data_IF_775646537445
#
_entry.id   IF_775646537445
#
_cell.length_a   1.000
_cell.length_b   1.000
_cell.length_c   1.000
_cell.angle_alpha   90.00
_cell.angle_beta   90.00
_cell.angle_gamma   90.00
#
_symmetry.space_group_name_H-M   'P 1'
#
loop_
_entity.id
_entity.type
_entity.pdbx_description
1 polymer ?
#
# COMPACT_ATOMS: atom_id res chain seq x y z
N UNK A 1 2.97 -21.45 13.90
CA UNK A 1 2.95 -21.94 12.25
C UNK A 1 3.30 -20.58 11.15
N UNK A 2 4.06 -20.69 10.28
CA UNK A 2 4.52 -19.80 9.63
C UNK A 2 3.27 -19.11 8.43
N UNK A 3 3.19 -18.29 8.23
CA UNK A 3 2.19 -17.81 7.12
C UNK A 3 2.53 -16.96 5.84
N UNK A 4 1.75 -17.13 4.99
CA UNK A 4 2.38 -16.17 3.48
C UNK A 4 0.80 -15.61 2.97
N UNK A 5 0.73 -14.10 3.30
CA UNK A 5 -0.22 -13.19 3.09
C UNK A 5 -0.20 -13.21 1.73
N UNK A 6 -1.17 -13.70 0.63
CA UNK A 6 -1.37 -13.15 -0.65
C UNK A 6 -2.37 -11.78 -1.19
N UNK A 7 -1.40 -10.90 -1.47
CA UNK A 7 -2.28 -10.00 -2.00
C UNK A 7 -2.78 -9.93 -3.77
N UNK A 8 -3.77 -9.15 -4.01
CA UNK A 8 -4.75 -9.33 -5.23
C UNK A 8 -5.21 -8.73 -5.73
N UNK A 9 -6.57 -8.63 -6.02
CA UNK A 9 -7.88 -7.82 -6.38
C UNK A 9 -9.07 -8.98 -5.92
N UNK A 10 -10.05 -8.38 -5.75
CA UNK A 10 -11.58 -9.39 -5.83
C UNK A 10 -11.68 -9.84 -7.04
N UNK A 11 -11.23 -8.95 -8.25
CA UNK A 11 -11.75 -9.18 -9.37
C UNK A 11 -10.71 -10.11 -10.11
N UNK A 12 -9.96 -10.68 -9.42
CA UNK A 12 -8.64 -11.52 -10.33
C UNK A 12 -8.39 -13.07 -8.98
N UNK A 13 -9.30 -13.48 -9.95
CA UNK A 13 -9.88 -15.39 -8.92
C UNK A 13 -8.48 -16.53 -9.24
N UNK A 14 -8.03 -15.37 -9.72
CA UNK A 14 -6.46 -16.55 -10.31
C UNK A 14 -5.69 -16.57 -8.84
N UNK A 15 -5.48 -15.65 -8.03
CA UNK A 15 -5.27 -16.03 -6.76
C UNK A 15 -5.71 -16.67 -6.16
N UNK A 16 -6.91 -17.86 -5.67
CA UNK A 16 -7.11 -18.97 -5.39
C UNK A 16 -6.17 -20.18 -5.97
N UNK A 17 -6.03 -20.34 -7.21
CA UNK A 17 -5.29 -20.79 -8.06
C UNK A 17 -4.06 -21.27 -7.45
N UNK A 18 -3.37 -19.83 -7.65
CA UNK A 18 -2.18 -19.91 -6.74
C UNK A 18 -1.80 -20.75 -5.65
N UNK A 19 -3.12 -19.92 -5.05
CA UNK A 19 -2.82 -19.86 -3.15
C UNK A 19 -3.36 -21.60 -3.05
N UNK A 20 -3.92 -22.41 -3.60
CA UNK A 20 -4.52 -23.64 -3.92
C UNK A 20 -2.55 -24.49 -3.94
N UNK A 21 -2.15 -24.14 -4.95
CA UNK A 21 -0.90 -24.47 -5.27
C UNK A 21 0.02 -23.96 -4.45
N UNK A 22 0.15 -23.69 -4.03
CA UNK A 22 0.88 -22.96 -2.48
C UNK A 22 0.59 -24.18 -1.53
N UNK A 23 -0.44 -24.10 -1.04
CA UNK A 23 -0.82 -24.92 -0.33
C UNK A 23 -0.74 -26.34 -0.18
N UNK A 24 -0.46 -26.84 -1.48
CA UNK A 24 0.22 -28.24 -1.91
C UNK A 24 1.54 -28.46 -1.67
N UNK A 25 2.53 -26.77 -2.36
CA UNK A 25 3.96 -26.82 -2.00
C UNK A 25 4.44 -26.60 -0.67
N UNK A 26 3.90 -26.25 -0.05
CA UNK A 26 4.26 -25.67 1.71
C UNK A 26 3.25 -26.88 2.57
N UNK A 27 3.59 -27.86 2.66
CA UNK A 27 2.50 -28.31 3.99
C UNK A 27 2.92 -28.14 4.88
N UNK A 28 2.13 -27.29 6.19
CA UNK A 28 2.10 -26.63 7.29
C UNK A 28 2.88 -24.98 7.27
N UNK A 29 2.27 -24.90 6.26
CA UNK A 29 2.35 -22.93 5.86
C UNK A 29 1.02 -22.57 5.73
N UNK A 30 0.21 -21.65 6.70
CA UNK A 30 -0.77 -21.23 6.22
C UNK A 30 -0.20 -20.15 4.91
N UNK A 31 -1.52 -20.12 3.88
CA UNK A 31 -1.37 -19.72 2.69
C UNK A 31 -2.75 -18.79 2.88
N UNK A 32 -2.71 -17.57 3.42
CA UNK A 32 -3.57 -16.61 3.47
C UNK A 32 -4.34 -15.42 2.23
N UNK A 33 -5.75 -16.20 1.57
CA UNK A 33 -6.52 -15.45 0.96
C UNK A 33 -7.84 -15.13 0.49
N UNK A 34 -7.88 -15.33 1.99
CA UNK A 34 -9.56 -15.96 2.52
C UNK A 34 -10.64 -14.14 2.46
N UNK A 35 -9.53 -13.34 2.22
CA UNK A 35 -10.00 -11.88 2.18
C UNK A 35 -10.81 -11.48 0.61
N UNK A 36 -10.88 -12.52 -0.17
CA UNK A 36 -11.02 -12.86 -1.72
C UNK A 36 -12.78 -13.09 -1.60
N UNK A 37 -13.23 -13.66 -0.46
CA UNK A 37 -14.71 -14.49 -0.43
C UNK A 37 -15.26 -13.50 -0.30
N UNK A 38 -15.60 -12.28 -0.21
CA UNK A 38 -16.79 -11.55 -0.32
C UNK A 38 -16.75 -11.06 -1.99
N UNK A 39 -16.24 -11.28 -2.86
CA UNK A 39 -16.07 -11.14 -4.24
C UNK A 39 -15.89 -10.09 -4.53
N UNK A 40 -16.03 -9.67 -6.27
CA UNK A 40 -15.19 -8.83 -7.38
C UNK A 40 -16.22 -7.45 -6.95
N UNK A 41 -17.70 -7.44 -6.36
CA UNK A 41 -18.21 -6.26 -6.35
C UNK A 41 -18.75 -5.59 -4.70
N UNK A 42 -17.43 -6.40 -3.95
CA UNK A 42 -17.99 -5.73 -2.28
C UNK A 42 -17.57 -4.45 -1.98
N UNK A 43 -16.64 -3.96 -2.62
CA UNK A 43 -16.50 -2.51 -2.64
C UNK A 43 -17.48 -1.49 -3.42
N UNK A 44 -18.30 -2.36 -4.22
CA UNK A 44 -19.36 -1.03 -5.05
C UNK A 44 -20.87 -1.74 -4.10
N UNK A 45 -20.95 -2.67 -3.65
CA UNK A 45 -21.68 -2.54 -2.63
C UNK A 45 -21.77 -1.90 -1.60
N UNK A 46 -20.93 -2.08 -0.91
CA UNK A 46 -20.37 -1.11 0.67
C UNK A 46 -20.71 0.54 0.14
N UNK A 47 -20.00 0.94 -0.58
CA UNK A 47 -20.24 2.58 -1.24
C UNK A 47 -21.33 2.51 -1.46
N UNK A 48 -22.21 1.84 -2.40
CA UNK A 48 -23.83 2.18 -3.00
C UNK A 48 -24.63 2.26 -1.42
N UNK A 49 -24.07 1.25 -0.41
CA UNK A 49 -25.38 0.95 0.66
C UNK A 49 -24.70 2.73 1.36
N UNK A 50 -23.54 2.74 1.76
CA UNK A 50 -23.00 4.37 2.08
C UNK A 50 -23.76 5.51 2.09
N UNK A 51 -22.97 5.48 0.63
CA UNK A 51 -24.45 6.34 0.17
C UNK A 51 -25.69 6.16 0.01
N UNK A 52 -26.05 5.30 0.06
CA UNK A 52 -27.90 5.10 0.28
C UNK A 52 -27.92 5.35 1.84
N UNK A 53 -27.10 5.81 2.86
CA UNK A 53 -27.57 6.00 4.29
C UNK A 53 -26.87 7.39 4.17
N UNK A 54 -26.60 8.16 3.93
CA UNK A 54 -25.90 9.50 3.50
C UNK A 54 -24.82 9.60 3.97
N UNK A 55 -23.74 8.73 3.56
CA UNK A 55 -22.56 9.04 4.39
C UNK A 55 -21.61 9.68 3.42
N UNK A 56 -20.83 10.26 3.81
CA UNK A 56 -19.37 10.55 2.85
C UNK A 56 -18.72 9.72 2.85
N UNK A 57 -17.18 9.51 1.69
CA UNK A 57 -16.22 8.86 2.09
C UNK A 57 -15.89 8.33 3.43
N UNK A 58 -15.18 9.71 4.08
CA UNK A 58 -14.42 9.61 5.42
C UNK A 58 -15.32 8.76 6.55
N UNK A 59 -16.86 9.52 6.47
CA UNK A 59 -17.83 8.91 7.45
C UNK A 59 -17.86 7.24 7.15
N UNK A 60 -17.98 6.37 6.00
CA UNK A 60 -18.36 5.36 5.79
C UNK A 60 -16.90 4.42 6.44
N UNK A 61 -15.82 5.51 6.01
CA UNK A 61 -14.79 4.36 6.30
C UNK A 61 -14.13 4.16 8.43
N UNK A 62 -15.03 5.01 9.00
CA UNK A 62 -15.44 5.16 10.18
C UNK A 62 -16.41 3.64 10.73
N UNK A 63 -17.32 2.98 9.62
CA UNK A 63 -18.27 2.30 10.00
C UNK A 63 -17.63 1.30 10.30
N UNK A 64 -18.52 0.36 11.13
CA UNK A 64 -18.10 -0.78 11.19
C UNK A 64 -18.10 -2.16 10.63
N UNK A 65 -18.90 -1.82 9.30
CA UNK A 65 -17.96 -2.44 7.99
C UNK A 65 -17.01 -2.23 7.42
N UNK A 66 -16.38 -1.23 6.73
CA UNK A 66 -15.23 -0.61 6.62
C UNK A 66 -14.07 -1.09 8.14
N UNK A 67 -14.35 -0.46 8.77
CA UNK A 67 -13.50 -0.77 10.55
C UNK A 67 -13.37 -2.21 10.16
N UNK A 68 -13.72 -3.40 10.40
CA UNK A 68 -13.97 -4.76 10.08
C UNK A 68 -13.28 -5.32 9.36
N UNK A 69 -13.91 -5.00 7.83
CA UNK A 69 -12.68 -5.67 6.94
C UNK A 69 -11.21 -5.12 6.59
N UNK A 70 -10.88 -3.78 6.71
CA UNK A 70 -9.63 -3.20 6.99
C UNK A 70 -9.19 -3.98 8.86
N UNK A 71 -9.22 -4.25 9.82
CA UNK A 71 -8.49 -5.05 10.49
C UNK A 71 -8.80 -6.48 10.36
N UNK A 72 -9.32 -6.87 9.54
CA UNK A 72 -9.50 -7.87 9.28
C UNK A 72 -7.80 -8.50 8.23
N UNK A 73 -7.83 -7.39 7.32
CA UNK A 73 -6.92 -8.02 6.31
C UNK A 73 -5.69 -7.24 6.88
N UNK A 74 -5.56 -6.38 7.69
CA UNK A 74 -4.33 -6.03 8.23
C UNK A 74 -3.91 -6.89 9.71
N UNK A 75 -4.85 -7.23 10.13
CA UNK A 75 -4.27 -8.59 11.13
C UNK A 75 -3.37 -9.84 10.12
N UNK A 76 -4.06 -9.97 9.11
CA UNK A 76 -3.51 -11.52 8.79
C UNK A 76 -2.04 -10.83 7.75
N UNK A 77 -2.37 -9.56 6.85
CA UNK A 77 -0.81 -8.83 7.15
C UNK A 77 0.30 -8.62 7.86
N UNK A 78 0.03 -8.52 9.24
CA UNK A 78 0.71 -8.15 10.36
C UNK A 78 1.51 -9.43 11.20
N UNK A 79 0.62 -10.38 10.96
CA UNK A 79 1.49 -11.65 11.06
C UNK A 79 2.06 -12.64 10.23
N UNK A 80 1.62 -11.82 8.87
CA UNK A 80 2.86 -13.16 7.89
C UNK A 80 4.07 -12.85 7.93
N UNK A 81 4.68 -13.65 7.34
CA UNK A 81 6.42 -14.20 7.24
C UNK A 81 6.64 -13.40 6.33
N UNK A 82 5.65 -13.52 4.96
CA UNK A 82 6.00 -12.97 3.90
C UNK A 82 4.97 -13.04 2.89
N UNK A 83 4.95 -11.88 2.33
CA UNK A 83 3.66 -11.19 1.13
C UNK A 83 3.78 -11.25 -0.49
N UNK A 84 2.95 -11.84 -0.77
CA UNK A 84 2.87 -12.12 -2.37
C UNK A 84 1.81 -11.77 -3.10
N UNK A 85 2.47 -10.59 -3.95
CA UNK A 85 1.42 -9.79 -4.55
C UNK A 85 1.12 -10.20 -6.21
N UNK A 86 0.02 -10.70 -6.55
CA UNK A 86 -0.69 -11.47 -7.66
C UNK A 86 -0.76 -10.00 -8.69
N UNK A 87 -0.03 -9.95 -9.87
CA UNK A 87 -0.67 -8.79 -11.04
C UNK A 87 -2.00 -9.53 -11.76
N UNK A 88 -2.61 -9.23 -12.51
CA UNK A 88 -2.82 -7.26 -12.31
C UNK A 88 -3.42 -7.33 -10.60
N UNK A 89 -3.18 -6.61 -10.01
CA UNK A 89 -3.76 -5.96 -9.35
C UNK A 89 -4.27 -4.41 -8.69
N UNK A 90 -4.89 -3.74 -7.96
CA UNK A 90 -5.22 -2.62 -8.10
C UNK A 90 -4.69 -1.70 -7.04
N UNK A 91 -4.51 -0.14 -7.03
CA UNK A 91 -3.83 0.66 -5.80
C UNK A 91 -4.03 0.33 -4.23
N UNK A 92 -4.88 -0.42 -3.97
CA UNK A 92 -5.20 -1.27 -2.53
C UNK A 92 -3.99 -2.18 -2.36
N UNK A 93 -3.91 -3.07 -3.35
CA UNK A 93 -2.80 -4.23 -3.00
C UNK A 93 -1.42 -3.96 -3.16
N UNK A 94 -1.41 -2.49 -3.77
CA UNK A 94 0.18 -2.09 -3.53
C UNK A 94 0.56 -1.29 -2.75
N UNK A 95 -0.42 -0.83 -1.84
CA UNK A 95 -0.83 0.24 -0.51
C UNK A 95 -0.16 -1.01 0.55
N UNK A 96 -0.90 -2.41 0.47
CA UNK A 96 -0.56 -3.49 1.41
C UNK A 96 0.86 -4.08 1.37
N UNK A 97 0.97 -3.69 -0.19
CA UNK A 97 2.82 -4.93 -0.34
C UNK A 97 3.74 -3.75 -0.15
N UNK A 98 3.56 -2.38 0.00
CA UNK A 98 4.00 -1.34 0.55
C UNK A 98 3.86 -1.72 1.93
N UNK A 99 3.03 -1.19 2.76
CA UNK A 99 3.31 -1.38 4.01
C UNK A 99 3.70 -2.87 4.78
N UNK A 100 3.57 -3.97 4.34
CA UNK A 100 4.55 -5.27 4.74
C UNK A 100 5.70 -5.04 4.58
N UNK A 101 6.37 -4.26 3.13
CA UNK A 101 7.60 -4.11 3.35
C UNK A 101 8.74 -3.51 4.23
N UNK A 102 7.39 -2.37 4.49
CA UNK A 102 7.75 -1.35 5.56
C UNK A 102 7.92 -1.79 6.65
N UNK A 103 7.33 -2.46 7.27
CA UNK A 103 7.28 -3.60 8.80
C UNK A 103 8.42 -4.20 7.73
N UNK A 104 9.23 -4.73 7.26
CA UNK A 104 10.49 -5.32 7.46
C UNK A 104 10.34 -6.99 6.64
N UNK A 105 8.82 -6.92 6.40
CA UNK A 105 8.39 -8.28 5.64
C UNK A 105 8.88 -8.37 4.78
N UNK A 106 8.89 -9.56 3.95
CA UNK A 106 9.60 -10.01 2.70
C UNK A 106 8.46 -10.08 1.61
N UNK A 107 8.42 -9.24 0.76
CA UNK A 107 7.37 -9.15 -0.64
C UNK A 107 8.22 -9.71 -2.12
N UNK A 108 7.22 -10.33 -2.57
CA UNK A 108 7.50 -10.96 -3.73
C UNK A 108 6.72 -10.37 -4.74
N UNK A 109 6.32 -10.14 -5.90
CA UNK A 109 5.92 -9.83 -7.21
C UNK A 109 5.34 -10.75 -7.95
N UNK A 110 4.30 -11.67 -8.20
CA UNK A 110 4.37 -12.38 -9.43
C UNK A 110 3.58 -11.75 -10.70
N UNK A 111 4.07 -11.92 -11.96
CA UNK A 111 3.16 -11.17 -13.03
C UNK A 111 2.81 -12.53 -13.61
N UNK A 112 1.65 -12.73 -13.94
CA UNK A 112 1.22 -14.07 -14.90
C UNK A 112 1.36 -13.85 -16.65
N UNK A 113 1.66 -12.61 -16.92
CA UNK A 113 2.02 -12.23 -18.50
C UNK A 113 3.06 -11.12 -18.72
N UNK A 114 4.34 -11.56 -19.34
CA UNK A 114 5.30 -10.11 -19.54
C UNK A 114 4.90 -9.08 -20.36
N UNK A 115 3.32 -8.96 -20.52
CA UNK A 115 3.34 -8.23 -21.63
C UNK A 115 3.17 -6.90 -20.46
N UNK A 116 2.35 -7.17 -19.21
CA UNK A 116 2.77 -5.99 -17.82
C UNK A 116 3.79 -6.22 -17.08
N UNK A 117 4.81 -6.12 -17.26
CA UNK A 117 6.19 -6.19 -16.79
C UNK A 117 6.68 -4.63 -17.07
N UNK A 118 6.46 -4.27 -18.32
CA UNK A 118 6.52 -3.01 -18.88
C UNK A 118 6.83 -1.39 -18.00
N UNK A 119 6.03 -1.61 -17.24
CA UNK A 119 5.42 -0.62 -16.78
C UNK A 119 6.02 -0.39 -15.02
N UNK A 120 6.72 -1.38 -14.78
CA UNK A 120 6.77 -0.93 -13.16
C UNK A 120 7.87 -1.94 -12.76
N UNK A 121 8.69 -1.26 -12.34
CA UNK A 121 10.43 -1.71 -11.98
C UNK A 121 10.13 -1.73 -10.89
N UNK A 122 9.13 -2.52 -9.49
CA UNK A 122 9.55 -2.29 -8.36
C UNK A 122 10.75 -2.78 -7.28
N UNK A 123 11.37 -1.45 -6.81
CA UNK A 123 12.34 -1.23 -6.03
C UNK A 123 12.42 -1.80 -4.68
N UNK A 124 11.14 -1.65 -4.54
CA UNK A 124 10.80 -1.91 -2.61
C UNK A 124 10.43 -3.43 -2.51
N UNK A 125 9.62 -4.11 -3.32
CA UNK A 125 9.89 -5.99 -3.22
C UNK A 125 11.21 -6.74 -3.03
N UNK A 126 11.56 -7.89 -2.64
CA UNK A 126 12.83 -8.38 -2.70
C UNK A 126 13.34 -8.99 -4.01
N UNK A 127 11.88 -9.51 -4.63
CA UNK A 127 11.81 -10.10 -5.59
C UNK A 127 10.45 -9.92 -7.09
N UNK A 128 10.75 -9.38 -8.04
CA UNK A 128 9.46 -9.75 -9.31
C UNK A 128 9.95 -10.89 -9.67
N UNK A 129 8.96 -11.87 -10.21
CA UNK A 129 8.82 -12.92 -10.15
C UNK A 129 8.51 -13.57 -11.64
N UNK A 130 8.31 -13.96 -12.68
CA UNK A 130 7.35 -14.26 -13.78
C UNK A 130 7.23 -15.06 -14.03
N UNK A 131 7.21 -16.58 -12.78
CA UNK A 131 6.52 -17.57 -12.77
C UNK A 131 6.39 -17.99 -11.75
N UNK A 132 5.14 -18.83 -11.00
CA UNK A 132 4.83 -19.97 -9.78
C UNK A 132 5.99 -20.62 -9.84
N UNK A 133 6.94 -21.03 -10.27
CA UNK A 133 8.33 -22.40 -10.48
C UNK A 133 9.16 -21.34 -9.54
N UNK A 134 9.28 -19.98 -9.94
CA UNK A 134 10.26 -19.05 -9.17
C UNK A 134 10.10 -18.68 -8.12
N UNK A 135 8.79 -18.31 -8.25
CA UNK A 135 8.21 -18.15 -6.75
C UNK A 135 7.87 -18.94 -5.81
N UNK A 136 8.04 -20.19 -5.73
CA UNK A 136 8.46 -21.26 -4.78
C UNK A 136 9.30 -21.38 -4.36
N UNK A 137 10.46 -21.17 -5.18
CA UNK A 137 11.82 -21.26 -5.21
C UNK A 137 12.40 -20.30 -3.71
N UNK A 138 12.12 -19.20 -4.52
CA UNK A 138 12.35 -18.18 -3.18
C UNK A 138 11.46 -18.09 -1.97
N UNK A 139 10.24 -18.74 -1.88
CA UNK A 139 9.63 -18.88 -0.57
C UNK A 139 10.36 -19.76 0.27
N UNK A 140 10.77 -21.05 -0.51
CA UNK A 140 10.83 -21.85 0.47
C UNK A 140 12.42 -21.41 0.97
N UNK A 141 13.25 -20.69 0.13
CA UNK A 141 14.24 -19.96 0.76
C UNK A 141 14.05 -19.11 1.90
N UNK A 142 13.28 -18.81 1.83
CA UNK A 142 12.64 -17.33 2.67
C UNK A 142 11.78 -18.57 4.38
N UNK A 143 11.16 -19.34 4.07
CA UNK A 143 10.34 -20.60 5.00
C UNK A 143 11.69 -20.81 5.85
N UNK A 144 12.85 -21.39 4.78
CA UNK A 144 13.47 -22.38 5.72
C UNK A 144 14.89 -20.87 6.46
N UNK A 145 14.95 -20.26 5.91
CA UNK A 145 15.82 -18.66 6.76
C UNK A 145 15.23 -18.37 7.95
N UNK A 146 14.07 -18.16 7.51
CA UNK A 146 13.26 -17.64 8.97
C UNK A 146 13.40 -18.77 10.42
N UNK A 147 13.37 -19.85 10.01
CA UNK A 147 14.30 -20.67 11.19
C UNK A 147 15.11 -20.94 12.08
N UNK A 148 16.04 -20.08 11.46
CA UNK A 148 17.38 -19.72 12.18
C UNK A 148 17.42 -18.11 12.52
N UNK A 149 16.17 -17.69 12.59
CA UNK A 149 16.35 -16.05 12.60
C UNK A 149 15.40 -15.87 13.87
N UNK A 150 16.26 -15.80 15.12
CA UNK A 150 16.11 -15.76 16.76
C UNK A 150 16.17 -14.30 16.45
N UNK A 151 14.92 -13.84 15.67
CA UNK A 151 14.76 -11.91 15.80
C UNK A 151 15.55 -11.01 16.71
N UNK A 152 16.81 -10.39 16.13
CA UNK A 152 17.16 -8.82 16.99
C UNK A 152 15.57 -8.53 16.82
N UNK A 153 15.57 -7.76 18.51
CA UNK A 153 14.53 -6.53 18.41
C UNK A 153 14.96 -5.47 18.19
N UNK A 154 15.52 -5.36 17.03
CA UNK A 154 15.43 -4.08 15.80
C UNK A 154 14.17 -3.93 15.67
N UNK A 155 13.35 -3.38 16.42
CA UNK A 155 11.95 -2.91 15.69
C UNK A 155 12.64 -1.72 15.51
N UNK A 156 12.11 -1.54 13.44
CA UNK A 156 12.92 0.13 13.29
C UNK A 156 11.88 0.91 13.99
N UNK A 157 13.04 1.69 15.02
CA UNK A 157 12.64 2.74 15.76
C UNK A 157 12.23 3.95 14.60
N UNK A 158 11.14 4.22 14.19
CA UNK A 158 11.04 5.20 13.38
C UNK A 158 11.93 6.84 13.71
N UNK A 159 12.76 7.13 12.62
CA UNK A 159 13.82 8.03 13.16
C UNK A 159 13.44 9.44 11.72
N UNK A 160 12.37 9.26 11.30
CA UNK A 160 12.30 9.82 10.44
C UNK A 160 12.17 11.31 10.89
N UNK A 161 12.64 12.87 10.31
CA UNK A 161 12.47 14.00 10.48
C UNK A 161 11.11 14.04 10.18
N UNK A 162 10.66 14.80 11.75
CA UNK A 162 9.07 15.52 11.35
C UNK A 162 8.95 16.48 10.85
N UNK A 163 9.49 17.31 10.39
CA UNK A 163 10.04 18.59 9.76
C UNK A 163 9.69 18.05 8.08
N UNK A 164 10.25 16.86 7.95
CA UNK A 164 10.90 16.32 6.45
C UNK A 164 9.24 15.63 5.67
N UNK A 165 8.32 16.29 5.13
CA UNK A 165 7.71 15.76 4.36
C UNK A 165 8.09 15.11 2.46
N UNK A 166 7.74 14.24 2.44
CA UNK A 166 7.91 13.62 1.10
C UNK A 166 5.94 13.15 0.78
N UNK A 167 6.12 14.38 -0.61
CA UNK A 167 5.31 14.13 -1.16
C UNK A 167 5.20 13.56 -2.34
N UNK A 168 4.57 12.57 -2.72
CA UNK A 168 3.59 11.57 -3.51
C UNK A 168 2.52 11.88 -4.06
N UNK A 169 2.75 12.13 -5.07
CA UNK A 169 1.36 11.97 -6.56
C UNK A 169 1.95 11.19 -7.90
N UNK A 170 0.87 11.29 -8.51
CA UNK A 170 0.45 11.05 -10.19
C UNK A 170 0.92 12.33 -11.18
N UNK A 171 1.93 12.27 -12.30
CA UNK A 171 2.01 12.70 -12.87
C UNK A 171 1.47 13.08 -14.19
N UNK A 172 0.64 12.14 -14.65
CA UNK A 172 -0.12 11.79 -15.78
C UNK A 172 -0.99 12.85 -16.12
N UNK A 173 -1.13 14.17 -15.47
CA UNK A 173 -1.56 15.60 -15.96
C UNK A 173 -0.85 16.73 -15.73
N UNK A 174 -0.52 17.76 -16.11
CA UNK A 174 0.27 18.85 -15.95
C UNK A 174 -0.65 19.43 -14.92
N UNK A 175 -2.20 19.11 -14.64
CA UNK A 175 -3.06 19.99 -14.00
C UNK A 175 -2.84 19.90 -12.43
N UNK A 176 -2.34 18.38 -12.06
CA UNK A 176 -2.35 16.94 -10.67
C UNK A 176 -0.89 18.24 -10.47
N UNK A 177 -0.01 18.11 -11.06
CA UNK A 177 1.39 18.39 -10.82
C UNK A 177 1.66 20.17 -10.46
N UNK A 178 0.87 20.98 -11.06
CA UNK A 178 0.93 22.18 -10.71
C UNK A 178 -0.08 22.68 -9.68
N UNK A 179 -1.04 21.50 -9.42
CA UNK A 179 -1.98 22.01 -8.12
C UNK A 179 -0.72 21.24 -7.14
N UNK A 180 -0.12 19.87 -7.47
CA UNK A 180 0.53 19.74 -6.27
C UNK A 180 1.91 20.39 -5.37
N UNK A 181 2.64 20.81 -6.76
CA UNK A 181 4.07 21.84 -6.42
C UNK A 181 3.18 23.30 -5.70
N UNK A 182 2.27 23.59 -6.45
CA UNK A 182 1.77 24.75 -5.05
C UNK A 182 1.51 24.61 -3.93
N UNK A 183 0.90 23.22 -3.98
CA UNK A 183 0.31 22.98 -2.17
C UNK A 183 2.35 22.21 -1.59
N UNK A 184 3.33 21.81 -2.25
CA UNK A 184 4.63 21.78 -1.78
C UNK A 184 4.99 23.58 -1.30
N UNK A 185 4.99 24.35 -1.92
CA UNK A 185 5.75 25.86 -1.75
C UNK A 185 4.47 26.14 -0.51
N UNK A 186 3.12 26.27 -0.45
CA UNK A 186 2.33 26.28 0.61
C UNK A 186 3.08 25.58 2.31
N UNK A 187 3.14 24.43 2.02
CA UNK A 187 3.75 23.27 3.38
C UNK A 187 5.25 24.00 3.60
N UNK A 188 5.96 24.00 2.49
CA UNK A 188 7.31 24.96 2.70
C UNK A 188 7.07 26.43 3.49
N UNK A 189 6.17 26.80 3.63
CA UNK A 189 5.80 28.29 4.19
C UNK A 189 5.66 28.18 5.63
N UNK A 190 4.78 26.99 6.26
CA UNK A 190 4.95 26.25 7.21
C UNK A 190 6.24 25.74 8.07
N UNK A 191 6.98 26.13 7.24
CA UNK A 191 8.66 25.41 7.68
C UNK A 191 8.79 24.11 7.85
N UNK A 192 8.41 23.21 6.85
CA UNK A 192 8.79 21.70 6.66
C UNK A 192 9.56 21.85 4.90
N UNK A 193 10.43 21.09 5.24
CA UNK A 193 10.94 20.55 4.10
C UNK A 193 10.44 19.51 2.85
N UNK A 194 10.41 19.64 2.23
CA UNK A 194 9.21 18.91 1.32
C UNK A 194 10.08 18.78 0.06
N UNK A 195 10.48 16.96 -0.05
CA UNK A 195 11.08 16.86 -1.35
C UNK A 195 9.48 16.05 -1.85
N UNK A 196 9.39 16.55 -3.36
CA UNK A 196 8.72 16.17 -4.14
C UNK A 196 9.09 14.84 -4.87
N UNK A 197 8.41 13.90 -4.67
CA UNK A 197 8.71 12.58 -5.41
C UNK A 197 7.22 12.45 -6.33
N UNK A 198 7.63 12.93 -8.04
CA UNK A 198 6.65 13.10 -8.98
C UNK A 198 7.27 12.15 -9.78
N UNK A 199 6.80 11.22 -9.94
CA UNK A 199 6.96 9.96 -11.27
C UNK A 199 7.11 10.57 -12.57
N UNK A 200 7.43 11.81 -12.82
CA UNK A 200 7.75 12.13 -14.29
C UNK A 200 8.26 11.66 -15.76
N UNK A 201 9.34 10.38 -15.33
CA UNK A 201 9.41 9.52 -16.05
C UNK A 201 9.55 8.38 -15.63
N UNK A 202 8.79 7.42 -15.66
CA UNK A 202 8.78 5.97 -15.24
C UNK A 202 9.82 5.31 -13.66
N UNK A 203 9.54 4.33 -13.48
CA UNK A 203 10.43 3.70 -11.77
C UNK A 203 11.55 4.28 -11.77
N UNK A 204 12.57 4.63 -12.96
CA UNK A 204 13.99 5.30 -12.27
C UNK A 204 14.57 5.87 -11.28
N UNK A 205 14.16 6.43 -10.62
CA UNK A 205 14.59 6.86 -9.69
C UNK A 205 14.26 7.29 -8.18
N UNK A 206 13.51 6.04 -8.07
CA UNK A 206 12.98 6.11 -5.96
C UNK A 206 13.60 5.67 -5.47
N UNK A 207 14.48 6.19 -4.25
CA UNK A 207 14.97 5.44 -3.31
C UNK A 207 14.20 5.82 -2.11
N UNK A 208 13.77 4.25 -1.59
CA UNK A 208 13.10 4.31 0.00
C UNK A 208 14.06 4.60 0.70
N UNK A 209 14.78 5.06 0.98
CA UNK A 209 16.14 5.92 1.94
C UNK A 209 15.11 7.21 2.21
N UNK A 210 14.65 7.88 1.20
CA UNK A 210 14.11 9.04 1.01
C UNK A 210 12.53 8.69 2.23
N UNK A 211 12.02 8.16 1.92
CA UNK A 211 10.77 7.50 2.53
C UNK A 211 11.02 7.89 4.35
N UNK A 212 12.64 7.02 4.81
CA UNK A 212 13.07 6.32 5.93
C UNK A 212 13.38 8.03 6.40
N UNK A 213 14.08 9.04 5.70
CA UNK A 213 14.45 10.07 6.36
C UNK A 213 13.26 11.23 6.55
N UNK A 214 12.30 10.78 5.80
CA UNK A 214 11.05 11.86 6.25
C UNK A 214 10.05 10.93 7.56
N UNK A 215 9.59 11.91 8.32
CA UNK A 215 8.40 11.86 9.63
C UNK A 215 7.21 11.84 9.24
N UNK A 216 6.88 12.29 7.51
CA UNK A 216 5.66 12.70 7.36
C UNK A 216 5.85 12.30 5.51
N UNK A 217 4.51 11.55 5.22
CA UNK A 217 4.25 11.23 3.73
C UNK A 217 2.93 11.18 3.13
N UNK A 218 2.46 12.50 1.99
CA UNK A 218 1.72 12.54 1.52
C UNK A 218 1.08 12.01 0.34
N UNK A 219 -0.10 11.34 0.20
CA UNK A 219 -0.40 10.67 -1.20
C UNK A 219 -1.31 11.78 -1.45
N UNK A 220 -1.00 12.86 -2.55
CA UNK A 220 -1.99 13.55 -3.01
C UNK A 220 -2.44 12.80 -4.07
N UNK A 221 -3.98 12.93 -4.33
CA UNK A 221 -5.14 11.84 -5.64
C UNK A 221 -5.10 12.67 -6.58
N UNK A 222 -5.59 12.42 -7.83
CA UNK A 222 -5.25 11.18 -7.88
C UNK A 222 -3.99 10.43 -7.92
N UNK A 223 -3.57 8.80 -6.83
CA UNK A 223 -2.25 8.69 -6.90
C UNK A 223 -1.77 7.68 -8.08
N UNK A 224 -0.62 7.30 -8.10
CA UNK A 224 -0.66 6.23 -8.88
C UNK A 224 -0.41 5.00 -8.52
N UNK A 225 -0.49 3.80 -8.89
CA UNK A 225 -0.46 1.99 -7.94
C UNK A 225 1.08 2.00 -7.43
N UNK A 226 2.17 3.24 -8.10
CA UNK A 226 3.74 3.26 -7.03
C UNK A 226 3.62 3.85 -6.20
N UNK A 227 2.91 5.06 -6.48
CA UNK A 227 2.39 6.33 -4.69
C UNK A 227 1.64 5.56 -3.76
N UNK A 228 0.83 4.65 -4.17
CA UNK A 228 0.05 3.51 -3.45
C UNK A 228 1.03 2.66 -2.71
N UNK A 229 2.32 1.88 -3.12
CA UNK A 229 2.94 1.36 -2.77
C UNK A 229 4.27 2.59 -1.79
N UNK A 230 4.95 2.96 -2.21
CA UNK A 230 5.15 4.22 -2.16
C UNK A 230 4.97 4.88 -0.20
N UNK A 231 3.73 5.12 -0.27
CA UNK A 231 2.55 5.24 0.82
C UNK A 231 2.55 4.69 1.69
N UNK A 232 2.29 3.24 1.65
CA UNK A 232 2.14 2.26 2.27
C UNK A 232 4.10 1.07 2.67
N UNK A 233 4.70 1.69 2.33
CA UNK A 233 5.95 1.58 2.67
C UNK A 233 6.56 2.78 3.77
N UNK A 234 6.03 3.84 3.17
CA UNK A 234 6.36 5.13 4.24
C UNK A 234 5.56 4.71 5.77
N UNK A 235 4.21 4.58 5.71
CA UNK A 235 3.60 3.99 7.15
C UNK A 235 4.15 2.75 7.24
N UNK A 236 4.33 1.67 6.51
CA UNK A 236 4.94 0.20 7.15
C UNK A 236 6.29 0.74 8.19
N UNK A 237 7.04 2.07 7.77
CA UNK A 237 8.23 2.20 8.42
C UNK A 237 7.64 3.46 9.63
N UNK A 238 6.54 3.53 9.84
CA UNK A 238 6.35 4.42 10.83
C UNK A 238 6.25 5.78 10.79
N UNK A 239 5.97 5.87 9.38
CA UNK A 239 5.42 7.71 8.96
C UNK A 239 4.55 8.13 9.39
N UNK A 240 3.88 9.28 9.79
CA UNK A 240 2.46 9.72 9.50
C UNK A 240 1.99 10.08 8.27
N UNK A 241 1.02 8.90 7.62
CA UNK A 241 0.70 8.82 6.14
C UNK A 241 -0.22 9.67 5.96
N UNK A 242 -0.57 10.72 4.82
CA UNK A 242 -1.88 11.58 4.48
C UNK A 242 -2.45 10.81 3.40
N UNK A 243 -3.71 10.56 2.92
CA UNK A 243 -4.10 11.07 1.91
C UNK A 243 -5.17 11.83 1.58
N UNK A 244 -4.61 12.55 0.79
CA UNK A 244 -4.82 14.52 0.09
C UNK A 244 -5.75 14.03 -1.07
N UNK A 245 -7.23 14.79 -1.18
CA UNK A 245 -7.74 14.79 -2.62
C UNK A 245 -8.42 16.48 -2.20
N UNK A 246 -8.39 16.18 -3.84
CA UNK A 246 -8.79 17.88 -4.14
C UNK A 246 -10.50 18.25 -3.93
N UNK A 247 -11.10 17.09 -4.12
CA UNK A 247 -12.36 16.87 -3.74
C UNK A 247 -12.71 14.89 -3.90
N UNK A 248 -14.34 15.09 -3.06
CA UNK A 248 -14.42 13.20 -2.71
C UNK A 248 -14.73 12.60 -4.00
N UNK A 249 -13.89 10.98 -3.81
CA UNK A 249 -13.75 10.71 -5.03
C UNK A 249 -15.31 9.97 -5.26
N UNK A 250 -15.42 9.85 -6.17
CA UNK A 250 -16.92 9.41 -6.93
C UNK A 250 -16.84 8.05 -7.58
N UNK A 251 -15.78 7.80 -8.01
CA UNK A 251 -15.54 6.37 -8.50
C UNK A 251 -15.34 5.69 -8.12
N UNK A 252 -14.90 5.11 -6.74
CA UNK A 252 -13.99 4.13 -5.72
C UNK A 252 -13.78 4.76 -4.61
N UNK A 253 -14.14 3.66 -3.58
CA UNK A 253 -13.69 3.66 -2.00
C UNK A 253 -13.11 2.68 -2.04
N UNK A 254 -12.05 3.05 -1.16
CA UNK A 254 -11.40 1.94 -0.91
C UNK A 254 -10.92 1.71 0.71
N UNK A 255 -11.10 0.21 1.24
CA UNK A 255 -11.18 0.93 3.06
C UNK A 255 -9.85 0.81 3.59
N UNK A 256 -8.63 0.32 2.20
CA UNK A 256 -7.38 0.09 2.50
C UNK A 256 -6.90 1.72 2.73
N UNK A 257 -7.42 2.65 2.45
CA UNK A 257 -7.02 3.89 2.71
C UNK A 257 -6.93 4.45 4.07
N UNK A 258 -7.64 3.18 5.55
CA UNK A 258 -7.58 3.16 6.88
C UNK A 258 -5.56 2.79 7.18
N UNK A 259 -5.41 2.86 6.17
CA UNK A 259 -3.33 2.53 6.23
C UNK A 259 -2.70 3.77 6.62
N UNK A 260 -3.29 5.23 6.33
CA UNK A 260 -2.81 6.22 6.54
C UNK A 260 -3.70 6.74 7.94
N UNK A 261 -2.61 7.55 8.44
CA UNK A 261 -3.03 8.27 9.79
C UNK A 261 -4.13 9.03 9.39
N UNK A 262 -4.58 9.93 8.49
CA UNK A 262 -5.91 10.97 8.01
C UNK A 262 -5.86 10.84 6.24
N UNK A 263 -7.12 10.84 6.62
CA UNK A 263 -7.57 11.61 4.51
C UNK A 263 -8.23 12.67 4.76
N UNK A 264 -7.52 13.34 4.02
CA UNK A 264 -8.36 15.38 3.93
C UNK A 264 -8.90 15.15 2.52
N UNK A 265 -10.42 15.81 2.47
CA UNK A 265 -10.37 16.24 1.42
C UNK A 265 -10.43 17.28 0.78
N UNK A 266 -9.52 18.17 1.13
CA UNK A 266 -8.87 19.26 0.65
C UNK A 266 -7.77 19.70 1.58
N UNK A 267 -7.21 20.85 1.34
CA UNK A 267 -5.89 21.24 1.57
C UNK A 267 -6.03 21.98 3.12
N UNK A 268 -7.20 22.23 3.10
CA UNK A 268 -7.69 23.27 4.39
C UNK A 268 -7.68 22.25 5.74
N UNK A 269 -8.38 20.95 5.92
CA UNK A 269 -8.13 20.01 6.51
C UNK A 269 -6.86 19.24 6.85
N UNK A 270 -5.83 19.12 5.49
CA UNK A 270 -4.53 18.89 5.60
C UNK A 270 -4.02 19.80 7.06
N UNK A 271 -3.64 21.09 6.58
CA UNK A 271 -3.66 22.45 7.07
C UNK A 271 -3.66 22.02 8.83
N UNK A 272 -4.92 21.79 8.70
CA UNK A 272 -5.17 21.51 10.24
C UNK A 272 -4.47 20.23 11.51
N UNK A 273 -4.38 19.23 10.53
CA UNK A 273 -3.48 18.25 10.89
C UNK A 273 -1.84 18.66 11.15
N UNK A 274 -1.36 19.20 10.43
CA UNK A 274 0.19 19.27 10.07
C UNK A 274 0.11 20.63 11.42
N UNK A 275 -0.77 21.16 11.86
CA UNK A 275 -0.44 22.29 12.98
C UNK A 275 -0.61 21.57 14.25
N UNK A 276 -1.12 20.23 14.33
CA UNK A 276 -1.43 19.77 15.56
C UNK A 276 0.14 19.40 16.16
#
# INVERSE_FOLDING_TARGET
MKTVYIIGSLKNWKVIDLSNHLRKQFPGVEIFDSWISPGPEADDFWKKYSKLRGLTYREALKDWSATHVFEFDKFHIDRSDAVVMYMPCGKSGHLELGYAIGQGKRGYVLFDDDSTKREVIYKLPKKVVSSVTELENELKLELENSKNKILSEDKLTHSGDKKKICLIGDVTSEETIKKASKMAEKIRGYGFDVIEDWHKLGPKDFDPKLLKECGITILYQPGSKLGHLELGYAVGVGNKGYILFDKEPETRWDVMYQFASEICMNFEEFEKEIKK
#
